data_IF_526731803542
#
_entry.id   IF_526731803542
#
_cell.length_a   1.000
_cell.length_b   1.000
_cell.length_c   1.000
_cell.angle_alpha   90.00
_cell.angle_beta   90.00
_cell.angle_gamma   90.00
#
_symmetry.space_group_name_H-M   'P 1'
#
loop_
_entity.id
_entity.type
_entity.pdbx_description
1 polymer ?
#
# COMPACT_ATOMS: atom_id res chain seq x y z
N UNK A 1 1.20 4.79 -12.89
CA UNK A 1 1.88 3.75 -12.01
C UNK A 1 1.48 4.12 -10.16
N UNK A 2 1.05 2.60 -9.36
CA UNK A 2 1.20 3.07 -8.56
C UNK A 2 2.23 3.61 -7.56
N UNK A 3 2.13 4.52 -6.67
CA UNK A 3 3.32 5.15 -6.07
C UNK A 3 3.70 3.78 -4.75
N UNK A 4 3.01 2.92 -4.33
CA UNK A 4 2.73 2.30 -3.33
C UNK A 4 3.40 1.04 -3.76
N UNK A 5 2.64 0.18 -4.94
CA UNK A 5 3.51 -0.95 -5.40
C UNK A 5 4.38 -1.15 -6.18
N UNK A 6 4.44 0.63 -7.06
CA UNK A 6 5.47 0.95 -8.08
C UNK A 6 4.84 -0.18 -9.78
N UNK A 7 4.02 -0.43 -9.36
CA UNK A 7 3.26 -1.47 -10.48
C UNK A 7 2.42 -0.64 -11.44
N UNK A 8 2.43 -0.89 -12.88
CA UNK A 8 1.71 -0.17 -13.61
C UNK A 8 0.01 -0.18 -13.43
N UNK A 9 0.03 -1.99 -13.75
CA UNK A 9 -1.02 -2.59 -13.62
C UNK A 9 -0.74 -4.26 -12.42
N UNK A 10 -1.94 -4.00 -11.88
CA UNK A 10 -2.03 -4.77 -10.86
C UNK A 10 -3.33 -5.73 -10.81
N UNK A 11 -3.49 -6.86 -10.42
CA UNK A 11 -5.02 -7.30 -10.34
C UNK A 11 -5.76 -6.73 -9.52
N UNK A 12 -6.77 -5.96 -10.37
CA UNK A 12 -7.93 -5.19 -9.54
C UNK A 12 -8.87 -6.01 -8.38
N UNK A 13 -8.63 -7.43 -8.48
CA UNK A 13 -9.19 -8.13 -7.17
C UNK A 13 -7.99 -8.44 -6.08
N UNK A 14 -6.93 -8.27 -6.47
CA UNK A 14 -6.16 -8.05 -4.93
C UNK A 14 -5.48 -6.52 -4.71
N UNK A 15 -5.00 -5.41 -6.11
CA UNK A 15 -5.18 -4.26 -5.65
C UNK A 15 -6.43 -3.26 -5.25
N UNK A 16 -7.33 -3.26 -5.82
CA UNK A 16 -8.33 -2.89 -6.18
C UNK A 16 -8.26 -1.92 -6.81
N UNK A 17 -9.01 -0.96 -7.16
CA UNK A 17 -9.32 0.50 -8.61
C UNK A 17 -7.95 1.23 -8.18
N UNK A 18 -7.56 1.43 -9.23
CA UNK A 18 -6.73 2.64 -9.31
C UNK A 18 -7.21 4.18 -9.31
N UNK A 19 -6.86 4.62 -7.82
CA UNK A 19 -7.72 5.87 -7.74
C UNK A 19 -6.33 7.27 -8.28
N UNK A 20 -6.70 8.30 -8.29
CA UNK A 20 -5.69 9.42 -8.97
C UNK A 20 -6.03 10.93 -8.41
N UNK A 21 -5.43 11.16 -7.58
CA UNK A 21 -5.85 12.93 -7.40
C UNK A 21 -4.63 13.53 -7.28
N UNK A 22 -4.51 14.97 -8.04
CA UNK A 22 -3.10 16.15 -7.41
C UNK A 22 -2.20 15.09 -7.88
N UNK A 23 -2.12 14.39 -8.71
CA UNK A 23 -1.30 13.83 -9.47
C UNK A 23 -0.50 12.83 -8.36
N UNK A 24 -1.09 12.34 -7.52
CA UNK A 24 -0.79 11.20 -6.79
C UNK A 24 -1.46 9.88 -7.51
N UNK A 25 -0.90 8.49 -7.77
CA UNK A 25 -1.58 7.55 -8.17
C UNK A 25 -1.41 6.06 -7.09
N UNK A 26 -2.54 5.73 -6.57
CA UNK A 26 -2.01 4.51 -6.01
C UNK A 26 -3.66 3.33 -6.01
N UNK A 27 -3.37 2.04 -5.89
CA UNK A 27 -4.27 1.59 -5.58
C UNK A 27 -4.71 1.18 -4.49
N UNK A 28 -6.41 1.02 -4.61
CA UNK A 28 -7.55 1.27 -3.15
C UNK A 28 -6.74 0.31 -2.48
N UNK A 29 -6.25 -0.73 -2.62
CA UNK A 29 -6.14 -1.28 -1.39
C UNK A 29 -4.87 -1.44 -1.28
N UNK A 30 -3.69 -0.91 -1.85
CA UNK A 30 -2.43 0.06 -0.96
C UNK A 30 -2.37 0.85 -0.43
N UNK A 31 -3.52 1.56 -0.34
CA UNK A 31 -4.15 2.36 0.23
C UNK A 31 -4.36 2.50 1.92
N UNK A 32 -5.04 1.47 1.99
CA UNK A 32 -5.47 0.27 3.03
C UNK A 32 -4.36 -0.40 3.65
N UNK A 33 -3.71 -1.04 3.05
CA UNK A 33 -2.76 -1.97 3.45
C UNK A 33 -1.26 -1.09 3.68
N UNK A 34 -0.76 0.16 3.23
CA UNK A 34 0.04 0.73 3.66
C UNK A 34 0.30 1.09 5.17
N UNK A 35 1.60 0.80 5.35
CA UNK A 35 1.74 1.49 6.73
C UNK A 35 2.07 2.39 7.46
N UNK A 36 0.92 2.51 8.61
CA UNK A 36 0.96 4.37 9.25
C UNK A 36 0.20 4.92 8.32
N UNK A 37 -0.64 4.43 7.05
CA UNK A 37 -1.60 5.96 6.62
C UNK A 37 -3.04 5.47 7.28
N UNK A 38 -3.28 7.04 7.51
CA UNK A 38 -4.98 7.21 8.13
C UNK A 38 -5.35 7.85 7.58
N UNK A 39 -6.55 7.09 7.35
CA UNK A 39 -7.27 7.28 6.39
C UNK A 39 -8.38 8.86 7.13
N UNK A 40 -8.55 10.01 6.70
CA UNK A 40 -9.67 11.02 7.35
C UNK A 40 -10.86 10.69 7.27
N UNK A 41 -11.78 10.91 8.03
CA UNK A 41 -13.20 11.08 7.87
C UNK A 41 -13.75 11.47 6.78
N UNK A 42 -13.61 12.66 6.05
CA UNK A 42 -14.30 13.46 5.50
C UNK A 42 -13.13 12.85 3.91
N UNK A 43 -13.35 11.48 3.27
CA UNK A 43 -13.01 10.84 1.92
C UNK A 43 -12.55 11.82 0.74
N UNK A 44 -13.16 13.44 0.60
CA UNK A 44 -12.61 14.42 -0.13
C UNK A 44 -11.21 15.15 0.22
N UNK A 45 -10.94 14.31 1.31
CA UNK A 45 -9.15 14.99 1.96
C UNK A 45 -8.51 14.08 0.87
N UNK A 46 -7.33 14.80 0.23
CA UNK A 46 -6.54 13.90 -0.48
C UNK A 46 -6.82 12.69 -1.36
N UNK A 47 -6.06 11.85 -1.71
CA UNK A 47 -6.84 10.74 -1.66
C UNK A 47 -7.42 9.35 -1.00
N UNK A 48 -8.60 9.22 -1.66
CA UNK A 48 -9.41 8.62 -0.56
C UNK A 48 -9.90 8.94 0.78
N UNK A 49 -9.68 9.95 1.40
CA UNK A 49 -9.18 10.16 2.63
C UNK A 49 -7.92 9.99 3.38
N UNK A 50 -6.75 9.77 2.71
CA UNK A 50 -5.28 9.74 2.48
C UNK A 50 -5.16 11.34 2.66
N UNK A 51 -3.94 11.97 3.43
CA UNK A 51 -3.32 13.12 2.99
C UNK A 51 -2.15 12.82 2.32
N UNK A 52 -2.17 13.50 1.34
CA UNK A 52 -1.02 13.48 0.45
C UNK A 52 0.30 13.51 0.91
N UNK A 53 0.66 14.01 1.76
CA UNK A 53 1.74 14.42 2.62
C UNK A 53 2.52 12.80 3.51
N UNK A 54 1.04 12.21 4.29
CA UNK A 54 1.23 10.81 4.87
C UNK A 54 1.86 9.77 4.05
N UNK A 55 1.01 9.71 2.51
CA UNK A 55 1.42 8.73 1.48
C UNK A 55 3.04 9.20 1.44
N UNK A 56 3.85 10.35 0.86
CA UNK A 56 4.66 10.68 0.66
C UNK A 56 5.72 10.36 1.41
N UNK A 57 5.22 10.14 2.92
CA UNK A 57 6.13 9.89 4.03
C UNK A 57 6.00 8.41 3.93
N UNK A 58 5.48 7.45 3.98
CA UNK A 58 5.00 6.67 3.62
C UNK A 58 6.04 5.81 2.64
N UNK A 59 6.01 6.40 1.19
CA UNK A 59 6.37 6.37 -0.10
C UNK A 59 7.86 6.25 0.65
N UNK A 60 8.52 7.74 0.75
CA UNK A 60 9.64 7.73 1.56
C UNK A 60 10.32 6.55 2.20
N UNK A 61 9.65 6.01 3.35
CA UNK A 61 10.13 5.01 3.99
C UNK A 61 10.42 3.83 3.26
N UNK A 62 9.20 3.54 2.38
CA UNK A 62 9.12 2.55 1.79
C UNK A 62 10.26 2.34 0.94
N UNK A 63 10.66 3.70 0.28
CA UNK A 63 12.06 3.30 -0.82
C UNK A 63 13.46 2.13 -0.21
N UNK A 64 13.66 2.87 0.92
CA UNK A 64 14.91 1.87 1.57
C UNK A 64 14.28 0.03 1.79
N UNK A 65 12.61 -0.36 2.05
CA UNK A 65 12.21 -1.48 2.26
C UNK A 65 12.14 -2.06 1.11
N UNK A 66 12.53 -3.37 1.32
CA UNK A 66 12.93 -4.35 -0.21
C UNK A 66 11.78 -5.46 0.10
N UNK A 67 10.92 -5.91 -1.08
CA UNK A 67 10.59 -6.63 -0.88
C UNK A 67 10.83 -7.94 -0.94
N UNK A 68 10.12 -9.17 0.08
CA UNK A 68 10.75 -9.92 -0.01
C UNK A 68 10.37 -11.29 -1.02
N UNK A 69 9.15 -11.11 -1.68
CA UNK A 69 9.12 -12.31 -2.85
C UNK A 69 9.60 -11.30 -3.97
N UNK A 70 9.58 -10.23 -4.51
CA UNK A 70 10.46 -9.94 -6.28
C UNK A 70 11.61 -9.11 -5.65
N UNK A 71 12.40 -8.75 -4.39
CA UNK A 71 13.47 -8.14 -4.21
C UNK A 71 13.79 -6.38 -4.71
N UNK A 72 12.69 -6.46 -5.24
CA UNK A 72 12.72 -4.80 -5.25
C UNK A 72 12.49 -3.77 -3.91
N UNK A 73 12.89 -2.52 -3.94
CA UNK A 73 12.93 -1.53 -3.04
C UNK A 73 11.17 -0.65 -3.58
N UNK A 74 10.52 -0.34 -2.39
CA UNK A 74 9.21 0.10 -2.55
C UNK A 74 8.40 -0.51 -1.71
N UNK A 75 8.56 -1.68 -0.49
CA UNK A 75 7.59 -2.52 -0.33
C UNK A 75 7.04 -1.43 0.91
N UNK A 76 5.43 -1.48 0.98
CA UNK A 76 4.90 -0.59 2.54
C UNK A 76 4.33 -1.13 2.97
N UNK A 77 3.88 -2.74 2.83
CA UNK A 77 3.37 -3.91 3.88
C UNK A 77 4.53 -4.01 4.79
N UNK A 78 4.12 -4.35 5.74
CA UNK A 78 5.10 -5.22 6.84
C UNK A 78 3.68 -6.19 7.54
N UNK A 79 5.21 -7.40 7.77
CA UNK A 79 4.48 -8.52 8.13
C UNK A 79 4.11 -8.28 9.65
N UNK A 80 2.76 -8.95 9.98
CA UNK A 80 2.70 -8.44 11.05
C UNK A 80 2.94 -9.78 12.54
N UNK A 81 3.47 -10.40 11.85
CA UNK A 81 4.45 -11.20 13.20
C UNK A 81 5.18 -10.54 14.16
N UNK A 82 5.42 -11.04 15.53
CA UNK A 82 6.05 -10.43 15.98
C UNK A 82 7.85 -10.92 16.00
N UNK A 83 8.79 -9.89 15.61
CA UNK A 83 10.20 -10.05 15.22
C UNK A 83 10.37 -10.35 13.56
N UNK A 84 9.01 -10.18 12.32
CA UNK A 84 9.28 -10.01 11.15
C UNK A 84 9.51 -8.93 10.79
N UNK A 85 10.77 -8.35 10.70
CA UNK A 85 10.82 -7.53 9.77
C UNK A 85 11.09 -7.58 7.97
N UNK A 86 9.72 -8.34 7.38
CA UNK A 86 9.92 -8.73 6.04
C UNK A 86 8.50 -7.46 5.51
N UNK A 87 9.21 -6.97 4.44
CA UNK A 87 8.50 -6.03 3.82
C UNK A 87 7.91 -6.53 2.83
N UNK A 88 6.47 -6.06 2.03
CA UNK A 88 5.76 -6.64 0.85
C UNK A 88 5.02 -5.25 0.15
N UNK A 89 5.19 -5.85 -1.61
CA UNK A 89 4.06 -5.06 -2.06
C UNK A 89 3.13 -5.73 -2.02
N UNK A 90 2.04 -5.33 -2.20
CA UNK A 90 0.58 -5.71 -1.83
C UNK A 90 0.20 -6.96 -2.75
N UNK A 91 0.64 -6.79 -4.38
CA UNK A 91 0.71 -7.84 -4.71
C UNK A 91 1.25 -9.11 -4.73
N UNK A 92 2.23 -8.70 -4.56
CA UNK A 92 3.60 -9.36 -3.84
C UNK A 92 3.40 -10.91 -2.70
N UNK A 93 2.39 -10.13 -1.62
CA UNK A 93 1.85 -10.57 -0.08
C UNK A 93 1.23 -11.73 -0.50
N UNK A 94 -0.06 -11.69 -1.53
CA UNK A 94 -0.93 -12.56 -2.12
C UNK A 94 0.28 -13.62 -3.07
N UNK A 95 1.11 -13.62 -3.61
CA UNK A 95 2.03 -14.38 -4.67
C UNK A 95 2.71 -15.41 -3.13
N UNK A 96 3.02 -14.39 -2.03
CA UNK A 96 4.00 -14.71 -1.00
C UNK A 96 2.96 -15.93 -0.02
N UNK A 97 1.88 -16.16 0.13
CA UNK A 97 0.88 -16.89 0.92
C UNK A 97 0.73 -15.86 2.14
N UNK A 98 1.10 -14.29 2.22
CA UNK A 98 0.76 -13.76 2.82
C UNK A 98 -0.81 -13.45 3.33
N UNK A 99 -1.24 -13.97 4.38
CA UNK A 99 -2.86 -13.67 4.84
C UNK A 99 -2.95 -12.19 5.16
N UNK A 100 -3.55 -11.51 3.56
CA UNK A 100 -4.26 -10.17 3.94
C UNK A 100 -5.62 -10.36 4.34
N UNK A 101 -5.94 -10.26 5.77
CA UNK A 101 -7.41 -9.96 5.77
C UNK A 101 -8.07 -8.94 6.04
N UNK A 102 -8.22 -7.80 5.12
CA UNK A 102 -9.04 -6.31 5.32
C UNK A 102 -10.52 -6.85 5.85
N UNK A 103 -10.78 -6.51 6.97
CA UNK A 103 -11.94 -6.56 8.19
C UNK A 103 -12.99 -5.00 7.58
N UNK A 104 -13.71 -5.06 7.19
CA UNK A 104 -14.18 -3.63 6.82
C UNK A 104 -15.02 -3.27 8.12
N UNK A 105 -14.75 -2.20 8.53
CA UNK A 105 -15.81 -1.69 9.73
C UNK A 105 -17.40 -1.42 9.58
N UNK A 106 -17.86 -2.61 10.72
CA UNK A 106 -19.50 -2.37 10.59
C UNK A 106 -20.26 -1.18 10.85
#
# INVERSE_FOLDING_TARGET
>A
VCVLCRRAEADPVICGDKVEKHGLCAHVFCLYFAMSLCQQADPRVGLMGFNPRDIQTVVRRAAQKRCCVCGETGATIMCCEEDCDKWFHLPCAKEGHCVNEYIPPY
#
